data_IF_848143668863
#
_entry.id   IF_848143668863
#
_cell.length_a   1.000
_cell.length_b   1.000
_cell.length_c   1.000
_cell.angle_alpha   90.00
_cell.angle_beta   90.00
_cell.angle_gamma   90.00
#
_symmetry.space_group_name_H-M   'P 1'
#
loop_
_entity.id
_entity.type
_entity.pdbx_description
1 polymer ?
#
# COMPACT_ATOMS: atom_id res chain seq x y z
N UNK A 1 -27.70 -1.38 -4.36
CA UNK A 1 -28.97 -2.25 -5.00
C UNK A 1 -29.67 -2.39 -3.88
N UNK A 2 -29.69 -2.49 -2.55
CA UNK A 2 -31.21 -2.90 -1.91
C UNK A 2 -31.88 -2.11 -1.97
N UNK A 3 -32.18 -0.49 -2.57
CA UNK A 3 -33.13 0.51 -2.42
C UNK A 3 -33.47 0.44 -4.18
N UNK A 4 -32.52 0.20 -4.73
CA UNK A 4 -33.08 0.70 -6.16
C UNK A 4 -33.26 -0.35 -6.90
N UNK A 5 -33.15 -1.31 -6.74
CA UNK A 5 -34.06 -2.25 -7.18
C UNK A 5 -34.57 -4.05 -6.14
N UNK A 6 -35.50 -3.80 -5.44
CA UNK A 6 -36.00 -4.34 -4.59
C UNK A 6 -36.33 -5.84 -4.94
N UNK A 7 -36.76 -5.92 -6.13
CA UNK A 7 -37.52 -7.47 -6.50
C UNK A 7 -35.88 -8.15 -6.64
N UNK A 8 -34.81 -7.78 -7.26
CA UNK A 8 -33.28 -8.39 -7.24
C UNK A 8 -32.89 -9.60 -6.58
N UNK A 9 -33.16 -10.85 -6.68
CA UNK A 9 -32.45 -11.81 -5.59
C UNK A 9 -31.29 -11.15 -4.92
N UNK A 10 -31.05 -10.88 -3.76
CA UNK A 10 -30.00 -10.64 -2.95
C UNK A 10 -29.17 -11.43 -3.11
N UNK A 11 -27.82 -11.20 -3.41
CA UNK A 11 -26.42 -11.63 -3.21
C UNK A 11 -26.82 -12.71 -2.10
N UNK A 12 -26.15 -14.01 -2.51
CA UNK A 12 -26.23 -15.00 -1.14
C UNK A 12 -24.95 -14.62 -0.11
N UNK A 13 -25.25 -15.17 0.93
CA UNK A 13 -23.90 -14.90 1.87
C UNK A 13 -22.55 -15.96 1.93
N UNK A 14 -22.75 -16.89 1.03
CA UNK A 14 -21.49 -17.53 0.41
C UNK A 14 -20.91 -16.38 -0.64
N UNK A 15 -21.63 -15.85 -1.36
CA UNK A 15 -21.00 -14.78 -2.83
C UNK A 15 -20.65 -13.19 -1.95
N UNK A 16 -21.55 -13.03 -1.00
CA UNK A 16 -20.90 -11.68 -0.19
C UNK A 16 -19.44 -12.20 0.53
N UNK A 17 -19.40 -13.83 1.42
CA UNK A 17 -17.82 -13.61 2.03
C UNK A 17 -16.86 -13.99 0.85
N UNK A 18 -17.28 -14.53 -0.58
CA UNK A 18 -15.90 -14.37 -1.64
C UNK A 18 -15.86 -13.31 -1.92
N UNK A 19 -16.77 -12.15 -1.87
CA UNK A 19 -16.28 -10.89 -2.86
C UNK A 19 -15.49 -10.40 -0.92
N UNK A 20 -15.69 -10.36 -0.01
CA UNK A 20 -14.99 -9.31 0.70
C UNK A 20 -13.60 -10.23 1.16
N UNK A 21 -13.48 -11.86 0.97
CA UNK A 21 -12.02 -12.45 1.07
C UNK A 21 -11.34 -11.72 -0.63
N UNK A 22 -12.47 -11.61 -1.42
CA UNK A 22 -11.44 -10.86 -2.72
C UNK A 22 -10.91 -9.79 -2.49
N UNK A 23 -11.98 -8.59 -1.58
CA UNK A 23 -10.93 -7.13 -1.40
C UNK A 23 -9.90 -7.50 -0.64
N UNK A 24 -9.94 -8.19 0.21
CA UNK A 24 -8.87 -8.04 1.55
C UNK A 24 -7.40 -9.01 0.44
N UNK A 25 -7.45 -9.87 -0.18
CA UNK A 25 -6.69 -10.47 -0.92
C UNK A 25 -5.98 -9.40 -1.90
N UNK A 26 -6.92 -8.43 -2.67
CA UNK A 26 -6.79 -7.93 -3.45
C UNK A 26 -5.78 -6.66 -3.01
N UNK A 27 -6.57 -6.11 -1.91
CA UNK A 27 -5.86 -5.18 -1.31
C UNK A 27 -4.64 -5.39 -0.69
N UNK A 28 -4.13 -6.62 -0.28
CA UNK A 28 -3.18 -7.18 0.54
C UNK A 28 -1.96 -7.07 -0.87
N UNK A 29 -2.32 -7.83 -2.15
CA UNK A 29 -1.28 -7.70 -2.87
C UNK A 29 -1.05 -6.46 -3.68
N UNK A 30 -2.01 -5.77 -3.86
CA UNK A 30 -1.63 -4.48 -4.17
C UNK A 30 -0.93 -3.28 -3.31
N UNK A 31 -0.70 -3.70 -1.80
CA UNK A 31 -0.23 -3.24 -0.93
C UNK A 31 1.14 -4.11 -0.96
N UNK A 32 1.89 -4.83 -1.29
CA UNK A 32 3.04 -5.34 -0.94
C UNK A 32 4.12 -4.59 -1.54
N UNK A 33 4.05 -3.91 -2.81
CA UNK A 33 5.29 -3.25 -2.99
C UNK A 33 5.75 -2.47 -2.28
N UNK A 34 4.97 -2.06 -1.27
CA UNK A 34 5.22 -0.88 -0.24
C UNK A 34 6.12 -1.29 1.06
N UNK A 35 5.99 -3.06 0.67
CA UNK A 35 6.88 -3.73 1.71
C UNK A 35 8.58 -4.10 1.50
N UNK A 36 8.35 -4.19 0.06
CA UNK A 36 9.98 -4.11 -0.59
C UNK A 36 10.31 -3.03 -0.57
N UNK A 37 9.43 -1.96 -1.54
CA UNK A 37 10.53 -0.64 -1.52
C UNK A 37 10.87 0.30 0.06
N UNK A 38 10.37 0.00 1.09
CA UNK A 38 10.16 0.73 1.63
C UNK A 38 11.72 0.46 2.75
N UNK A 39 12.93 1.11 3.52
CA UNK A 39 13.89 0.93 3.81
C UNK A 39 14.53 1.77 4.85
N UNK A 40 15.07 1.81 5.75
CA UNK A 40 15.53 2.76 6.79
C UNK A 40 17.25 3.29 6.76
N UNK A 41 17.10 4.34 6.87
CA UNK A 41 18.42 4.73 7.17
C UNK A 41 18.67 6.00 8.30
N UNK A 42 20.11 5.52 8.85
CA UNK A 42 20.09 6.75 9.69
C UNK A 42 21.09 7.79 9.61
N UNK A 43 20.19 8.82 9.71
CA UNK A 43 20.85 10.23 9.52
C UNK A 43 21.98 10.65 10.78
N UNK A 44 23.64 10.19 10.80
CA UNK A 44 24.38 11.63 11.66
C UNK A 44 24.49 12.71 11.57
N UNK A 45 23.80 13.45 12.30
CA UNK A 45 24.23 14.96 12.39
C UNK A 45 25.22 15.25 12.72
N UNK A 46 25.77 16.57 12.36
CA UNK A 46 27.15 17.08 12.72
C UNK A 46 26.93 17.54 14.08
N UNK A 47 26.21 17.35 15.31
CA UNK A 47 26.02 17.91 16.74
C UNK A 47 25.82 16.11 17.47
N UNK A 48 26.39 15.71 16.83
CA UNK A 48 26.45 14.10 17.31
C UNK A 48 24.82 13.19 17.45
N UNK A 49 23.81 14.37 17.23
CA UNK A 49 22.54 13.26 17.28
C UNK A 49 22.23 12.37 16.11
N UNK A 50 21.64 11.11 16.23
CA UNK A 50 21.43 10.37 15.00
C UNK A 50 19.70 9.89 14.87
N UNK A 51 19.30 9.53 13.86
CA UNK A 51 18.23 9.70 13.39
C UNK A 51 17.56 8.97 12.28
N UNK A 52 16.90 8.10 12.77
CA UNK A 52 16.58 7.10 11.92
C UNK A 52 15.43 7.43 11.28
N UNK A 53 15.06 7.58 10.07
CA UNK A 53 14.03 7.46 8.94
C UNK A 53 13.74 6.56 8.12
N UNK A 54 12.75 6.73 8.05
CA UNK A 54 11.57 5.45 6.88
C UNK A 54 11.60 6.26 5.48
N UNK A 55 12.35 5.70 4.73
CA UNK A 55 11.78 6.48 3.46
C UNK A 55 11.01 5.08 2.04
N UNK A 56 11.20 5.56 0.97
CA UNK A 56 10.65 4.99 -0.06
C UNK A 56 11.89 4.83 -1.17
N UNK A 57 12.64 3.76 -1.42
CA UNK A 57 13.91 3.51 -2.20
C UNK A 57 13.46 2.28 -3.29
N UNK A 58 13.65 3.55 -4.30
CA UNK A 58 12.73 2.47 -5.81
C UNK A 58 14.22 2.13 -6.36
N UNK A 59 13.97 0.73 -7.47
CA UNK A 59 15.19 0.69 -8.07
C UNK A 59 16.22 1.62 -8.64
N UNK A 60 15.62 2.59 -9.15
CA UNK A 60 16.00 4.11 -9.77
C UNK A 60 16.78 4.79 -8.99
N UNK A 61 16.95 4.47 -7.29
CA UNK A 61 17.45 5.25 -6.28
C UNK A 61 16.45 5.61 -5.23
N UNK A 62 17.83 6.45 -4.34
CA UNK A 62 16.78 6.74 -2.84
C UNK A 62 15.59 8.07 -3.26
N UNK A 63 15.14 8.44 -2.73
CA UNK A 63 14.28 9.79 -2.92
C UNK A 63 14.58 10.80 -2.83
N UNK A 64 16.16 11.12 -3.16
CA UNK A 64 16.46 12.29 -3.93
C UNK A 64 17.31 12.52 -5.16
N UNK A 65 17.48 11.23 -5.70
CA UNK A 65 18.01 10.73 -6.79
C UNK A 65 17.07 9.92 -7.83
N UNK A 66 16.22 9.42 -7.35
CA UNK A 66 14.73 9.00 -8.03
C UNK A 66 14.92 9.85 -9.34
N UNK A 67 14.25 9.70 -10.47
CA UNK A 67 13.82 9.93 -11.74
C UNK A 67 12.33 9.90 -11.42
N UNK A 68 12.10 8.98 -11.34
CA UNK A 68 10.36 8.85 -10.92
C UNK A 68 9.58 9.33 -9.96
N UNK A 69 10.42 10.33 -9.43
CA UNK A 69 9.72 10.93 -8.00
C UNK A 69 9.83 12.57 -8.55
N UNK A 70 9.65 12.95 -9.75
CA UNK A 70 9.79 14.30 -10.72
C UNK A 70 9.33 14.51 -11.64
N UNK A 71 8.28 12.88 -12.07
CA UNK A 71 7.35 12.58 -13.12
C UNK A 71 5.90 13.11 -12.95
#
# INVERSE_FOLDING_TARGET
MAIVYPLKPRMGRRMTLFVAISIWIISTAFSAPMLVFFTTYVIEFPNGGSRVICYSEWPDGPSTESKQEHL
#
